data_IF_982669642610
#
_entry.id   IF_982669642610
#
_cell.length_a   1.000
_cell.length_b   1.000
_cell.length_c   1.000
_cell.angle_alpha   90.00
_cell.angle_beta   90.00
_cell.angle_gamma   90.00
#
_symmetry.space_group_name_H-M   'P 1'
#
loop_
_entity.id
_entity.type
_entity.pdbx_description
1 polymer ?
#
# COMPACT_ATOMS: atom_id res chain seq x y z
N UNK A 1 -6.79 -3.39 -0.33
CA UNK A 1 -6.42 -4.87 -0.46
C UNK A 1 -5.52 -5.22 1.03
N UNK A 2 -5.93 -5.89 1.48
CA UNK A 2 -5.02 -6.45 3.07
C UNK A 2 -3.59 -6.75 3.07
N UNK A 3 -3.49 -6.83 4.58
CA UNK A 3 -1.58 -7.52 4.37
C UNK A 3 -0.85 -8.26 3.60
N UNK A 4 -1.25 -9.37 3.32
CA UNK A 4 -0.63 -10.17 2.30
C UNK A 4 -0.82 -9.88 0.80
N UNK A 5 -1.64 -9.75 0.25
CA UNK A 5 -1.47 -8.96 -0.83
C UNK A 5 -0.77 -7.91 -1.11
N UNK A 6 -0.58 -7.06 -0.41
CA UNK A 6 0.16 -5.79 -0.70
C UNK A 6 1.89 -6.20 -0.67
N UNK A 7 2.06 -6.71 0.30
CA UNK A 7 3.59 -7.52 -0.08
C UNK A 7 3.60 -8.17 -1.07
N UNK A 8 2.80 -9.07 -1.67
CA UNK A 8 2.46 -10.13 -2.23
C UNK A 8 2.88 -9.06 -4.25
N UNK A 9 2.15 -8.27 -4.26
CA UNK A 9 2.16 -7.28 -5.29
C UNK A 9 3.21 -5.95 -5.36
N UNK A 10 4.11 -5.54 -4.16
CA UNK A 10 5.06 -4.61 -3.90
C UNK A 10 6.51 -5.86 -4.64
N UNK A 11 6.13 -7.41 -4.11
CA UNK A 11 7.27 -8.24 -4.52
C UNK A 11 7.41 -8.33 -6.10
N UNK A 12 6.17 -8.43 -6.49
CA UNK A 12 6.06 -8.79 -8.14
C UNK A 12 6.13 -7.25 -8.78
N UNK A 13 5.77 -5.67 -8.51
CA UNK A 13 6.02 -4.83 -9.03
C UNK A 13 7.44 -4.74 -8.58
N UNK A 14 8.28 -5.18 -7.87
CA UNK A 14 9.66 -4.88 -7.84
C UNK A 14 10.65 -5.85 -8.61
N UNK A 15 9.84 -6.70 -8.94
CA UNK A 15 10.83 -7.63 -9.86
C UNK A 15 10.33 -7.63 -11.19
N UNK A 16 9.13 -7.00 -11.74
CA UNK A 16 8.58 -6.67 -13.19
C UNK A 16 9.24 -5.69 -13.38
N UNK A 17 9.59 -4.30 -12.70
CA UNK A 17 10.64 -3.28 -12.45
C UNK A 17 11.86 -3.42 -12.67
N UNK A 18 12.39 -4.86 -11.77
CA UNK A 18 14.07 -4.58 -11.95
C UNK A 18 14.19 -3.89 -11.08
N UNK A 19 13.47 -3.29 -10.22
CA UNK A 19 13.67 -2.13 -8.88
C UNK A 19 14.22 -3.54 -8.04
N UNK A 20 14.55 -2.28 -6.58
CA UNK A 20 15.41 -2.69 -5.20
C UNK A 20 13.74 -3.77 -4.52
N UNK A 21 14.40 -4.78 -4.31
CA UNK A 21 13.20 -5.63 -3.85
C UNK A 21 13.47 -5.48 -2.16
N UNK A 22 14.15 -5.03 -1.28
CA UNK A 22 14.33 -4.87 0.10
C UNK A 22 13.30 -3.57 0.34
N UNK A 23 13.87 -2.49 -0.53
CA UNK A 23 13.49 -1.02 -0.34
C UNK A 23 11.87 -1.51 -0.83
N UNK A 24 11.44 -2.26 -1.80
CA UNK A 24 9.88 -2.28 -2.68
C UNK A 24 8.85 -2.85 -1.27
N UNK A 25 9.39 -3.75 -0.53
CA UNK A 25 8.95 -4.52 0.76
C UNK A 25 9.03 -4.07 1.85
N UNK A 26 9.96 -3.00 2.21
CA UNK A 26 10.07 -2.36 3.35
C UNK A 26 8.79 -1.14 3.59
N UNK A 27 8.77 -0.20 2.30
CA UNK A 27 7.57 0.67 2.66
C UNK A 27 6.48 0.12 1.88
N UNK A 28 6.28 -1.33 1.70
CA UNK A 28 4.90 -2.11 0.96
C UNK A 28 3.72 -1.77 2.35
N UNK A 29 3.88 -1.48 3.50
CA UNK A 29 2.99 -1.42 4.31
C UNK A 29 3.15 -0.02 5.00
N UNK A 30 4.09 0.94 4.53
CA UNK A 30 4.21 2.38 5.48
C UNK A 30 3.27 3.02 5.58
N UNK A 31 1.95 3.20 4.53
CA UNK A 31 0.99 4.17 4.58
C UNK A 31 0.09 3.42 5.45
N UNK A 32 -0.09 2.11 5.94
CA UNK A 32 -1.18 2.02 6.60
C UNK A 32 -0.19 1.65 8.14
N UNK A 33 0.69 1.63 8.03
CA UNK A 33 1.46 1.69 9.52
C UNK A 33 1.61 3.45 10.23
N UNK A 34 1.69 4.51 8.98
CA UNK A 34 1.34 5.44 9.61
C UNK A 34 -0.27 5.59 9.82
N UNK A 35 -1.12 5.99 8.96
CA UNK A 35 -2.35 6.31 8.90
C UNK A 35 -2.99 5.92 10.22
N UNK A 36 -3.18 4.25 9.95
CA UNK A 36 -3.95 3.30 10.88
C UNK A 36 -3.89 4.10 12.42
N UNK A 37 -2.63 3.83 13.01
CA UNK A 37 -1.95 4.53 14.23
C UNK A 37 -2.83 5.78 14.28
N UNK A 38 -2.61 6.98 13.62
CA UNK A 38 -2.68 8.10 13.63
C UNK A 38 -4.56 8.43 14.19
N UNK A 39 -4.72 7.56 13.34
CA UNK A 39 -6.53 7.25 13.11
C UNK A 39 -7.35 6.72 13.95
N UNK A 40 -6.47 5.38 14.48
CA UNK A 40 -7.15 4.45 15.21
C UNK A 40 -6.61 4.62 16.96
N UNK A 41 -5.92 5.22 17.05
CA UNK A 41 -4.94 5.53 18.86
C UNK A 41 -5.30 7.05 18.95
N UNK A 42 -4.63 7.50 17.82
CA UNK A 42 -4.38 8.89 18.30
C UNK A 42 -5.47 9.79 17.82
N UNK A 43 -5.96 9.60 17.51
CA UNK A 43 -7.75 10.03 16.68
C UNK A 43 -7.19 11.65 15.83
N UNK A 44 -5.95 11.64 15.33
CA UNK A 44 -5.61 13.39 15.41
C UNK A 44 -5.91 13.22 13.38
N UNK A 45 -6.40 12.53 13.04
CA UNK A 45 -7.13 12.80 11.44
C UNK A 45 -8.26 12.19 10.91
N UNK A 46 -9.10 12.74 10.44
CA UNK A 46 -10.80 12.54 10.31
C UNK A 46 -11.04 10.72 9.34
N UNK A 47 -9.79 10.56 9.33
CA UNK A 47 -9.73 9.35 7.86
C UNK A 47 -8.50 8.45 8.31
N UNK A 48 -8.46 7.35 7.96
CA UNK A 48 -7.55 6.41 8.01
C UNK A 48 -6.62 6.59 7.00
N UNK A 49 -7.22 6.94 6.10
CA UNK A 49 -6.04 7.06 4.48
C UNK A 49 -5.26 8.19 4.51
N UNK A 50 -4.87 9.24 5.36
CA UNK A 50 -3.61 10.31 5.34
C UNK A 50 -3.63 10.54 6.68
N UNK A 51 -2.20 10.87 6.60
CA UNK A 51 -1.39 11.44 5.14
C UNK A 51 -1.26 10.83 4.20
N UNK A 52 -0.69 9.63 4.84
CA UNK A 52 0.20 8.79 3.97
C UNK A 52 -0.23 8.11 2.73
N UNK A 53 -1.58 7.55 2.52
CA UNK A 53 -1.93 7.42 1.29
C UNK A 53 -2.52 8.41 -0.04
N UNK A 54 -1.43 9.56 0.26
CA UNK A 54 -1.16 10.40 -0.68
C UNK A 54 0.00 10.63 -1.75
N UNK A 55 -0.39 11.65 -2.57
CA UNK A 55 1.01 11.59 -3.34
C UNK A 55 2.16 12.38 -3.17
N UNK A 56 1.49 13.29 -1.93
CA UNK A 56 2.78 14.00 -1.59
C UNK A 56 3.25 13.02 -0.71
N UNK A 57 2.82 12.62 0.68
CA UNK A 57 3.56 11.50 1.17
C UNK A 57 4.73 10.13 0.46
N UNK A 58 4.30 9.88 -0.52
CA UNK A 58 4.69 9.28 -1.29
C UNK A 58 6.11 9.43 -1.99
N UNK A 59 5.85 10.61 -2.60
CA UNK A 59 7.05 11.75 -3.13
C UNK A 59 8.20 12.32 -2.14
N UNK A 60 7.48 12.93 -1.07
CA UNK A 60 8.51 13.42 0.11
C UNK A 60 9.10 12.02 0.91
N UNK A 61 8.92 10.73 1.02
CA UNK A 61 9.27 10.07 1.57
C UNK A 61 10.53 9.54 0.43
N UNK A 62 9.90 9.63 -0.83
CA UNK A 62 10.89 8.78 -2.16
C UNK A 62 11.88 9.75 -2.38
N UNK A 63 12.01 11.23 -1.95
CA UNK A 63 12.81 12.17 -2.33
C UNK A 63 14.21 12.25 -0.47
N UNK A 64 12.89 11.62 0.35
CA UNK A 64 14.07 11.47 1.73
C UNK A 64 14.40 10.20 1.76
N UNK A 65 14.40 9.23 1.03
CA UNK A 65 15.31 7.87 0.88
C UNK A 65 16.52 8.02 -0.04
N UNK A 66 16.13 8.55 -1.25
CA UNK A 66 16.85 9.10 -2.02
C UNK A 66 17.79 9.58 -1.93
N UNK A 67 18.01 10.72 -0.76
CA UNK A 67 18.52 11.54 0.03
C UNK A 67 19.11 10.65 1.01
N UNK A 68 19.00 9.88 1.23
CA UNK A 68 19.44 8.61 2.55
C UNK A 68 19.94 7.51 2.61
N UNK A 69 19.43 7.00 0.80
CA UNK A 69 20.25 5.34 0.59
C UNK A 69 20.50 5.81 -0.63
N UNK A 70 20.35 6.71 -1.73
CA UNK A 70 20.90 6.70 -2.76
C UNK A 70 19.22 6.06 -3.55
N UNK A 71 20.16 6.74 -4.95
CA UNK A 71 18.60 6.45 -6.10
C UNK A 71 18.16 4.96 -6.51
N UNK A 72 18.90 4.14 -6.30
CA UNK A 72 18.37 2.49 -6.80
C UNK A 72 17.53 2.28 -5.30
N UNK A 73 17.62 2.57 -4.39
CA UNK A 73 16.79 2.31 -2.89
C UNK A 73 15.73 3.27 -3.01
N UNK A 74 15.63 4.34 -3.25
CA UNK A 74 14.29 5.06 -3.65
C UNK A 74 13.64 4.05 -4.73
N UNK A 75 14.10 3.85 -6.09
CA UNK A 75 13.10 3.54 -7.08
C UNK A 75 12.63 2.28 -6.62
N UNK A 76 12.94 1.25 -5.51
CA UNK A 76 12.61 0.69 -5.23
C UNK A 76 11.21 1.38 -4.27
N UNK A 77 11.72 1.86 -3.49
CA UNK A 77 10.78 2.82 -2.24
C UNK A 77 9.23 2.85 -3.18
N UNK A 78 9.55 4.22 -4.11
CA UNK A 78 8.73 4.64 -4.91
C UNK A 78 7.86 3.23 -5.44
N UNK A 79 8.35 2.31 -6.06
CA UNK A 79 7.35 1.69 -6.45
C UNK A 79 7.06 0.84 -5.60
N UNK A 80 7.31 0.16 -4.38
CA UNK A 80 6.79 -0.39 -3.44
C UNK A 80 5.25 0.77 -3.03
N UNK A 81 5.63 1.82 -2.78
CA UNK A 81 4.50 2.76 -2.21
C UNK A 81 3.58 2.94 -2.92
N UNK A 82 4.20 3.06 -4.57
CA UNK A 82 3.01 3.21 -5.90
C UNK A 82 2.37 2.17 -5.70
N UNK A 83 2.88 0.71 -5.31
CA UNK A 83 1.75 -0.35 -5.73
C UNK A 83 0.73 -0.39 -4.61
N UNK A 84 1.41 -0.17 -3.15
CA UNK A 84 0.38 0.05 -1.95
C UNK A 84 -0.77 0.73 -2.53
N UNK A 85 -0.42 2.00 -3.08
CA UNK A 85 -1.04 3.25 -2.96
C UNK A 85 -2.44 3.13 -4.42
N UNK A 86 -1.99 2.15 -5.48
CA UNK A 86 -2.73 1.20 -6.32
C UNK A 86 -3.59 0.27 -5.76
N UNK A 87 -2.74 -0.36 -4.66
CA UNK A 87 -4.01 -1.89 -4.99
C UNK A 87 -4.79 -1.26 -3.91
N UNK A 88 -5.04 -0.33 -2.97
CA UNK A 88 -5.73 0.46 -2.19
C UNK A 88 -6.58 1.23 -2.98
N UNK A 89 -6.21 1.48 -4.16
CA UNK A 89 -7.61 2.15 -5.06
C UNK A 89 -8.09 1.34 -5.86
N UNK A 90 -7.42 0.31 -6.31
CA UNK A 90 -8.54 -0.96 -6.80
C UNK A 90 -9.42 -1.39 -5.67
N UNK A 91 -9.20 -1.27 -5.02
CA UNK A 91 -9.65 -1.74 -3.29
C UNK A 91 -10.78 -1.44 -3.19
N UNK A 92 -10.57 0.31 -3.68
CA UNK A 92 -11.77 1.18 -3.21
C UNK A 92 -12.98 1.50 -4.32
N UNK A 93 -12.60 0.65 -5.45
CA UNK A 93 -13.88 0.26 -6.42
C UNK A 93 -14.55 -0.77 -6.05
N UNK A 94 -13.91 -1.54 -5.00
CA UNK A 94 -14.31 -2.80 -5.05
C UNK A 94 -14.96 -2.69 -2.69
N UNK A 95 -14.66 -1.40 -2.69
CA UNK A 95 -15.22 -1.50 -0.83
C UNK A 95 -15.64 0.12 -1.05
N UNK A 96 -16.37 0.45 0.56
CA UNK A 96 -16.59 1.54 0.64
C UNK A 96 -14.91 2.71 1.11
N UNK A 97 -13.99 1.96 1.17
CA UNK A 97 -12.72 3.13 1.17
C UNK A 97 -12.44 4.05 -0.09
N UNK A 98 -11.68 4.88 -0.29
CA UNK A 98 -11.51 5.80 -0.62
C UNK A 98 -9.73 6.35 -0.56
N UNK A 99 -9.38 6.68 -1.84
CA UNK A 99 -7.93 7.41 -1.46
C UNK A 99 -7.86 8.85 -1.90
N UNK A 100 -7.35 9.81 -1.12
CA UNK A 100 -7.21 10.95 -1.03
C UNK A 100 -5.61 11.53 -1.30
N UNK A 101 -5.42 11.05 -2.43
CA UNK A 101 -4.19 11.68 -3.25
C UNK A 101 -3.72 12.61 -3.32
N UNK A 102 -4.39 13.53 -3.43
CA UNK A 102 -4.29 14.97 -3.40
C UNK A 102 -4.56 16.05 -2.01
N UNK A 103 -4.57 14.91 -0.89
CA UNK A 103 -4.62 16.09 0.11
C UNK A 103 -3.22 16.23 0.65
N UNK A 104 -2.86 17.77 0.69
CA UNK A 104 -4.34 18.75 1.68
C UNK A 104 -4.45 19.37 1.08
N UNK A 105 -3.68 19.87 -0.53
CA UNK A 105 -3.87 20.42 -1.76
C UNK A 105 -5.84 20.61 -2.00
N UNK A 106 -6.27 19.27 -2.16
CA UNK A 106 -7.70 19.77 -2.26
C UNK A 106 -8.42 18.96 -0.83
N UNK A 107 -9.18 19.68 -1.25
CA UNK A 107 -10.84 19.09 -0.35
C UNK A 107 -11.61 17.91 -0.35
N UNK A 108 -11.75 17.17 0.57
CA UNK A 108 -12.76 15.92 0.21
C UNK A 108 -13.80 15.84 1.11
N UNK A 109 -15.02 15.24 1.01
CA UNK A 109 -16.08 14.70 1.44
C UNK A 109 -15.30 13.15 1.94
N UNK A 110 -15.03 13.43 3.30
CA UNK A 110 -14.03 12.03 3.84
C UNK A 110 -15.04 10.54 4.36
N UNK A 111 -15.05 9.91 3.93
CA UNK A 111 -15.89 9.01 5.06
C UNK A 111 -15.13 8.66 6.00
N UNK A 112 -15.87 9.05 7.31
CA UNK A 112 -15.62 8.82 8.74
C UNK A 112 -16.89 7.83 9.19
N UNK A 113 -16.04 6.43 9.16
CA UNK A 113 -16.41 5.21 9.60
C UNK A 113 -16.08 4.91 11.05
N UNK A 114 -16.48 4.14 11.74
CA UNK A 114 -15.66 3.14 12.65
C UNK A 114 -14.25 2.70 12.31
N UNK A 115 -13.28 2.54 13.36
CA UNK A 115 -11.82 2.83 13.43
C UNK A 115 -11.93 1.02 14.29
N UNK A 116 -10.26 0.67 13.53
CA UNK A 116 -9.96 -0.46 13.94
C UNK A 116 -9.93 -1.68 13.03
N UNK A 117 -9.25 -2.68 13.37
CA UNK A 117 -9.03 -3.81 12.73
C UNK A 117 -10.27 -4.76 12.38
N UNK A 118 -11.19 -4.79 13.34
CA UNK A 118 -12.77 -5.71 13.18
C UNK A 118 -13.73 -4.36 12.43
N UNK A 119 -13.49 -3.53 12.06
CA UNK A 119 -14.37 -2.72 11.27
C UNK A 119 -13.79 -2.65 9.41
N UNK A 120 -12.33 -2.60 9.92
CA UNK A 120 -11.34 -2.88 8.62
C UNK A 120 -11.66 -3.84 8.29
N UNK A 121 -11.75 -5.02 8.43
CA UNK A 121 -11.99 -6.69 7.89
C UNK A 121 -13.71 -6.91 7.73
N UNK A 122 -14.58 -6.42 8.30
CA UNK A 122 -15.78 -6.08 7.14
C UNK A 122 -16.09 -5.23 6.58
N UNK A 123 -15.29 -4.32 6.13
CA UNK A 123 -15.58 -3.32 4.73
C UNK A 123 -14.98 -4.63 3.52
N UNK A 124 -14.31 -5.25 3.87
CA UNK A 124 -13.99 -6.51 2.68
C UNK A 124 -15.28 -7.29 2.25
N UNK A 125 -15.58 -6.44 0.74
CA UNK A 125 -16.27 -7.72 -0.21
C UNK A 125 -15.41 -9.06 -0.87
N UNK A 126 -16.64 -10.04 -1.15
CA UNK A 126 -15.57 -11.29 -1.73
C UNK A 126 -15.01 -11.11 -2.71
N UNK A 127 -14.98 -10.07 -3.48
CA UNK A 127 -14.44 -9.94 -4.49
C UNK A 127 -13.17 -9.63 -4.25
N UNK A 128 -13.07 -8.74 -3.55
CA UNK A 128 -11.39 -7.87 -2.72
C UNK A 128 -10.77 -9.40 -2.12
N UNK A 129 -11.44 -10.42 -1.72
CA UNK A 129 -10.48 -11.48 -0.84
C UNK A 129 -10.28 -12.37 -2.28
N UNK A 130 -10.71 -12.29 -3.67
CA UNK A 130 -10.77 -13.58 -4.18
C UNK A 130 -9.47 -12.52 -4.99
N UNK A 131 -9.28 -11.01 -5.83
CA UNK A 131 -8.81 -10.53 -5.91
C UNK A 131 -7.07 -10.70 -5.28
N UNK A 132 -7.15 -10.55 -3.83
CA UNK A 132 -6.42 -10.60 -2.71
C UNK A 132 -5.65 -12.28 -3.21
N UNK A 133 -6.48 -13.19 -2.99
CA UNK A 133 -5.69 -13.99 -3.19
C UNK A 133 -4.99 -14.68 -4.34
N UNK A 134 -5.92 -14.45 -5.77
CA UNK A 134 -5.34 -14.44 -6.89
C UNK A 134 -3.77 -13.54 -6.92
N UNK A 135 -3.55 -12.45 -6.32
CA UNK A 135 -2.04 -11.51 -6.01
C UNK A 135 -1.14 -12.25 -5.53
N UNK A 136 -1.68 -12.65 -4.44
CA UNK A 136 -0.61 -13.58 -3.33
C UNK A 136 -0.43 -15.39 -4.09
N UNK A 137 -1.01 -15.50 -4.56
CA UNK A 137 -1.08 -16.88 -5.14
C UNK A 137 -0.39 -16.89 -6.74
N UNK A 138 -0.28 -15.51 -7.16
CA UNK A 138 0.82 -15.29 -8.27
C UNK A 138 1.73 -14.99 -7.66
N UNK A 139 2.35 -14.09 -6.99
CA UNK A 139 3.44 -14.28 -6.46
C UNK A 139 4.19 -15.59 -6.23
N UNK A 140 3.24 -16.15 -4.84
CA UNK A 140 3.81 -17.39 -4.71
C UNK A 140 4.69 -18.63 -5.65
N UNK A 141 3.85 -18.30 -7.29
CA UNK A 141 3.88 -19.21 -8.26
C UNK A 141 5.10 -18.60 -8.72
N UNK A 142 5.37 -17.27 -8.98
CA UNK A 142 6.65 -16.51 -9.56
C UNK A 142 7.85 -16.91 -8.67
N UNK A 143 7.77 -16.86 -7.52
CA UNK A 143 8.85 -17.47 -6.35
C UNK A 143 8.96 -18.85 -6.37
N UNK A 144 8.16 -19.30 -5.80
CA UNK A 144 8.24 -20.61 -6.02
C UNK A 144 8.66 -21.53 -7.18
N UNK A 145 7.84 -21.28 -7.86
CA UNK A 145 8.58 -21.83 -9.32
C UNK A 145 9.49 -22.06 -9.86
N UNK A 146 10.18 -21.08 -9.18
CA UNK A 146 11.81 -20.51 -9.49
C UNK A 146 12.43 -21.98 -8.42
N UNK A 147 12.08 -22.23 -7.70
CA UNK A 147 12.81 -22.68 -6.80
C UNK A 147 13.06 -24.57 -7.30
N UNK A 148 12.45 -24.57 -8.31
CA UNK A 148 11.99 -26.21 -8.74
C UNK A 148 12.87 -26.51 -9.83
N UNK A 149 13.49 -24.95 -10.05
CA UNK A 149 14.35 -25.55 -11.55
C UNK A 149 15.70 -25.11 -11.50
N UNK A 150 16.34 -25.10 -10.60
CA UNK A 150 17.37 -24.92 -9.76
C UNK A 150 18.30 -26.56 -9.15
#
# INVERSE_FOLDING_TARGET
MIFPGHVAAASLASKALKTDLRAGLAVSMFPDMVDKPIRWLLRLTPNDRIPAHTLLACTVSGLLVRFLFGQRFAQGWVVGYGTHLLCDEINAHLNPGRIYFWWPFRRYAMHTGPTGLKSSLNDFTPASLVVEAAVVCLALWVWLGRSVKR
#
